data_IF_433338825679
#
_entry.id   IF_433338825679
#
_cell.length_a   1.000
_cell.length_b   1.000
_cell.length_c   1.000
_cell.angle_alpha   90.00
_cell.angle_beta   90.00
_cell.angle_gamma   90.00
#
_symmetry.space_group_name_H-M   'P 1'
#
loop_
_entity.id
_entity.type
_entity.pdbx_description
1 polymer ?
#
# COMPACT_ATOMS: atom_id res chain seq x y z
N UNK A 1 0.89 -21.26 3.18
CA UNK A 1 1.55 -20.23 3.61
C UNK A 1 1.16 -18.86 2.76
N UNK A 2 1.16 -18.16 3.65
CA UNK A 2 -0.18 -16.70 3.85
C UNK A 2 0.50 -15.66 3.25
N UNK A 3 0.50 -15.74 1.54
CA UNK A 3 0.90 -15.16 0.82
C UNK A 3 0.75 -13.53 0.26
N UNK A 4 -0.17 -13.33 0.82
CA UNK A 4 -1.30 -11.87 0.88
C UNK A 4 -0.23 -10.70 1.25
N UNK A 5 0.73 -10.85 1.91
CA UNK A 5 1.81 -9.77 2.38
C UNK A 5 2.40 -9.41 0.66
N UNK A 6 3.02 -10.88 0.29
CA UNK A 6 4.22 -10.68 -1.13
C UNK A 6 2.98 -10.13 -2.36
N UNK A 7 2.10 -10.82 -2.27
CA UNK A 7 0.78 -10.55 -3.70
C UNK A 7 0.62 -9.27 -3.41
N UNK A 8 0.11 -9.08 -2.11
CA UNK A 8 -0.50 -7.43 -2.11
C UNK A 8 0.33 -6.59 -2.18
N UNK A 9 1.53 -6.50 -2.14
CA UNK A 9 3.01 -5.45 -1.86
C UNK A 9 3.07 -5.32 -3.65
N UNK A 10 3.10 -6.33 -4.59
CA UNK A 10 3.41 -6.60 -5.87
C UNK A 10 1.87 -6.19 -6.40
N UNK A 11 0.65 -6.16 -6.20
CA UNK A 11 -0.60 -5.99 -6.81
C UNK A 11 -1.00 -4.44 -6.35
N UNK A 12 0.05 -3.93 -5.19
CA UNK A 12 -0.24 -2.27 -5.07
C UNK A 12 0.57 -1.68 -5.81
N UNK A 13 2.45 -1.96 -5.54
CA UNK A 13 3.79 -1.10 -5.83
C UNK A 13 3.61 -1.50 -7.53
N UNK A 14 3.29 -2.63 -8.50
CA UNK A 14 3.19 -2.54 -9.55
C UNK A 14 2.30 -1.40 -10.42
N UNK A 15 1.24 -1.04 -10.18
CA UNK A 15 0.89 -0.19 -11.31
C UNK A 15 1.49 1.34 -10.80
N UNK A 16 1.95 1.48 -9.40
CA UNK A 16 2.34 2.70 -8.70
C UNK A 16 4.02 2.61 -9.26
N UNK A 17 4.82 1.89 -9.60
CA UNK A 17 6.27 2.21 -10.27
C UNK A 17 6.14 2.01 -11.72
N UNK A 18 4.93 1.78 -12.77
CA UNK A 18 4.31 2.11 -13.74
C UNK A 18 4.34 3.18 -13.97
N UNK A 19 3.70 4.05 -12.92
CA UNK A 19 3.16 5.73 -12.83
C UNK A 19 4.30 6.29 -13.09
N UNK A 20 4.96 5.69 -11.81
CA UNK A 20 6.48 6.82 -11.26
C UNK A 20 7.50 6.66 -12.30
N UNK A 21 7.42 5.61 -13.46
CA UNK A 21 8.55 5.77 -14.86
C UNK A 21 8.14 6.15 -15.96
N UNK A 22 6.38 6.62 -15.72
CA UNK A 22 5.40 7.42 -17.36
C UNK A 22 4.75 6.31 -17.88
N UNK A 23 4.87 5.08 -17.55
CA UNK A 23 4.42 3.63 -18.40
C UNK A 23 3.04 4.04 -18.47
N UNK A 24 2.67 4.64 -17.34
CA UNK A 24 0.72 4.65 -17.06
C UNK A 24 0.75 6.03 -16.54
N UNK A 25 -0.76 6.45 -16.89
CA UNK A 25 -0.90 7.93 -16.33
C UNK A 25 -1.42 7.58 -14.59
N UNK A 26 -1.25 8.79 -13.83
CA UNK A 26 -1.25 9.15 -12.53
C UNK A 26 -2.84 8.28 -12.68
N UNK A 27 -3.89 8.52 -13.13
CA UNK A 27 -5.46 8.69 -13.54
C UNK A 27 -5.92 7.13 -13.91
N UNK A 28 -4.92 6.89 -15.06
CA UNK A 28 -5.08 5.11 -15.08
C UNK A 28 -4.96 4.12 -13.44
N UNK A 29 -4.08 4.99 -12.52
CA UNK A 29 -3.57 4.52 -11.57
C UNK A 29 -4.46 4.54 -10.67
N UNK A 30 -4.96 5.86 -10.55
CA UNK A 30 -5.87 5.86 -9.34
C UNK A 30 -7.23 5.51 -10.11
N UNK A 31 -7.80 5.14 -11.16
CA UNK A 31 -8.81 4.78 -11.57
C UNK A 31 -8.79 2.79 -10.89
N UNK A 32 -7.71 2.63 -11.64
CA UNK A 32 -7.60 1.18 -11.47
C UNK A 32 -7.73 0.45 -9.81
N UNK A 33 -7.08 1.49 -8.58
CA UNK A 33 -6.95 1.31 -7.48
C UNK A 33 -8.42 1.64 -7.03
N UNK A 34 -9.07 2.65 -7.04
CA UNK A 34 -10.70 2.57 -7.25
C UNK A 34 -11.19 2.00 -7.02
N UNK A 35 -11.49 1.11 -8.37
CA UNK A 35 -12.54 0.61 -8.80
C UNK A 35 -12.19 -1.01 -8.55
N UNK A 36 -10.63 -1.16 -8.69
CA UNK A 36 -10.48 -2.75 -8.03
C UNK A 36 -10.51 -3.22 -6.94
N UNK A 37 -9.76 -2.48 -6.15
CA UNK A 37 -9.25 -2.58 -4.69
C UNK A 37 -11.06 -3.12 -3.78
N UNK A 38 -11.59 -2.11 -3.89
CA UNK A 38 -12.93 -2.80 -3.23
C UNK A 38 -13.09 -4.21 -2.90
N UNK A 39 -12.59 -5.10 -4.13
CA UNK A 39 -12.72 -6.74 -4.28
C UNK A 39 -11.86 -7.24 -2.91
N UNK A 40 -10.92 -6.49 -2.13
CA UNK A 40 -10.33 -7.03 -0.94
C UNK A 40 -10.92 -6.48 0.28
N UNK A 41 -12.02 -5.74 0.30
CA UNK A 41 -12.82 -5.59 1.36
C UNK A 41 -13.16 -6.89 2.25
N UNK A 42 -13.45 -7.64 1.71
CA UNK A 42 -14.21 -9.04 2.34
C UNK A 42 -12.76 -9.22 3.07
N UNK A 43 -11.83 -9.41 3.05
CA UNK A 43 -10.17 -9.71 3.37
C UNK A 43 -10.60 -9.02 4.63
N UNK A 44 -10.42 -7.50 4.21
CA UNK A 44 -9.57 -6.07 5.44
C UNK A 44 -10.56 -6.50 6.13
N UNK A 45 -12.22 -5.56 5.79
CA UNK A 45 -12.97 -5.97 6.47
C UNK A 45 -14.11 -7.07 7.70
N UNK A 46 -14.11 -8.25 7.04
CA UNK A 46 -14.93 -9.40 7.70
C UNK A 46 -14.37 -10.58 8.23
N UNK A 47 -12.93 -10.94 7.40
CA UNK A 47 -12.42 -11.94 7.21
C UNK A 47 -11.18 -11.90 8.11
N UNK A 48 -10.50 -10.88 7.94
CA UNK A 48 -8.80 -11.34 7.97
C UNK A 48 -8.07 -11.74 6.95
N UNK A 49 -7.25 -11.35 7.11
CA UNK A 49 -6.23 -11.76 5.78
C UNK A 49 -5.71 -13.26 5.60
N UNK A 50 -5.13 -13.66 6.67
CA UNK A 50 -5.34 -14.86 7.33
C UNK A 50 -6.09 -16.74 7.09
N UNK A 51 -7.14 -15.50 6.43
CA UNK A 51 -8.63 -16.93 6.73
C UNK A 51 -8.99 -16.33 5.27
N UNK A 52 -8.62 -16.13 4.35
CA UNK A 52 -8.98 -15.91 3.00
C UNK A 52 -8.61 -16.97 1.90
N UNK A 53 -9.47 -17.63 0.95
CA UNK A 53 -8.78 -18.77 0.35
C UNK A 53 -9.40 -18.22 -1.33
N UNK A 54 -9.73 -17.13 -1.62
CA UNK A 54 -10.29 -16.53 -2.53
C UNK A 54 -8.93 -15.53 -3.48
N UNK A 55 -8.35 -15.68 -4.19
CA UNK A 55 -7.11 -15.10 -4.98
C UNK A 55 -7.60 -13.55 -4.94
N UNK A 56 -8.63 -13.18 -4.86
CA UNK A 56 -8.79 -12.09 -5.03
C UNK A 56 -8.53 -11.07 -3.63
N UNK A 57 -9.32 -11.86 -2.51
CA UNK A 57 -9.22 -11.55 -1.28
C UNK A 57 -7.51 -11.51 -1.22
N UNK A 58 -6.39 -12.52 -1.72
CA UNK A 58 -5.41 -12.63 -1.44
C UNK A 58 -4.67 -11.12 -1.93
N UNK A 59 -4.59 -10.54 -3.38
CA UNK A 59 -4.26 -9.67 -3.79
C UNK A 59 -4.25 -8.48 -3.52
N UNK A 60 -6.07 -8.46 -3.73
CA UNK A 60 -6.03 -6.92 -3.41
C UNK A 60 -6.52 -6.71 -2.21
N UNK A 61 -6.97 -7.59 -1.08
CA UNK A 61 -6.71 -7.47 0.29
C UNK A 61 -5.39 -6.99 1.16
N UNK A 62 -4.73 -7.81 0.48
CA UNK A 62 -3.09 -7.69 0.58
C UNK A 62 -2.71 -6.13 0.03
N UNK A 63 -3.40 -5.89 -1.29
CA UNK A 63 -2.88 -4.78 -1.70
C UNK A 63 -3.74 -3.34 -0.69
N UNK A 64 -4.46 -4.02 -0.01
CA UNK A 64 -5.56 -2.70 0.69
C UNK A 64 -4.37 -2.03 1.59
N UNK A 65 -4.13 -3.46 2.33
CA UNK A 65 -3.10 -3.03 3.55
C UNK A 65 -1.62 -2.53 3.27
N UNK A 66 -1.07 -2.57 2.38
CA UNK A 66 -0.30 -1.78 1.37
C UNK A 66 -0.31 -0.19 1.51
N UNK A 67 -1.49 -0.59 0.76
CA UNK A 67 -1.96 1.06 0.65
C UNK A 67 -2.37 2.04 1.74
N UNK A 68 -3.16 1.73 2.28
CA UNK A 68 -2.96 2.28 3.46
C UNK A 68 -2.21 2.26 4.25
N UNK A 69 -0.92 1.41 4.66
CA UNK A 69 -0.03 1.71 5.12
C UNK A 69 0.96 2.57 4.92
N UNK A 70 0.93 2.60 3.62
CA UNK A 70 1.80 3.69 2.51
C UNK A 70 1.04 5.13 2.75
N UNK A 71 -0.22 5.52 2.81
CA UNK A 71 -0.93 6.69 3.13
C UNK A 71 -0.52 7.31 4.70
N UNK A 72 -1.23 6.49 5.65
CA UNK A 72 -0.54 6.27 7.23
C UNK A 72 0.70 6.67 7.31
N UNK A 73 1.67 5.88 6.77
CA UNK A 73 2.77 6.30 6.98
C UNK A 73 3.46 7.63 6.37
N UNK A 74 2.82 7.85 5.54
CA UNK A 74 3.09 9.21 5.05
C UNK A 74 2.76 10.77 5.64
N UNK A 75 1.33 9.98 6.11
CA UNK A 75 0.56 10.99 7.09
C UNK A 75 1.79 11.41 8.31
N UNK A 76 2.23 10.38 9.27
CA UNK A 76 2.81 9.89 10.18
C UNK A 76 4.25 10.92 10.62
N UNK A 77 4.93 10.58 9.16
CA UNK A 77 6.01 11.12 8.75
C UNK A 77 6.30 12.25 7.81
N UNK A 78 4.99 13.21 7.90
CA UNK A 78 4.80 14.43 7.13
C UNK A 78 5.25 14.36 5.46
N UNK A 79 5.10 13.35 4.93
CA UNK A 79 5.36 12.66 3.49
C UNK A 79 6.66 13.10 3.01
N UNK A 80 7.59 12.51 4.16
CA UNK A 80 9.44 12.23 4.21
C UNK A 80 9.14 10.63 3.84
N UNK A 81 8.45 10.26 4.18
CA UNK A 81 8.83 8.82 4.18
C UNK A 81 7.15 7.66 3.50
N UNK A 82 7.68 6.96 2.80
CA UNK A 82 6.50 6.04 2.78
C UNK A 82 7.07 4.44 2.43
N UNK A 83 6.07 3.33 2.32
CA UNK A 83 6.18 2.11 2.71
C UNK A 83 7.24 1.27 2.32
N UNK A 84 7.46 1.85 0.74
CA UNK A 84 8.92 1.49 -0.20
C UNK A 84 10.07 2.15 0.77
N UNK A 85 10.27 2.83 1.74
CA UNK A 85 11.50 3.19 2.69
C UNK A 85 11.74 1.70 3.41
N UNK A 86 10.59 0.97 3.97
CA UNK A 86 10.40 0.26 4.50
C UNK A 86 10.94 -1.17 3.97
N UNK A 87 10.27 -1.17 2.69
CA UNK A 87 11.02 -2.46 2.15
C UNK A 87 12.25 -2.01 1.82
N UNK A 88 12.92 -1.06 1.44
CA UNK A 88 14.29 -1.13 1.02
C UNK A 88 15.21 -1.60 2.33
N UNK A 89 14.33 -1.42 3.76
CA UNK A 89 15.51 -1.62 4.61
C UNK A 89 15.23 -3.14 5.02
N UNK A 90 14.09 -3.61 4.36
CA UNK A 90 13.69 -5.16 4.64
C UNK A 90 14.90 -5.80 3.50
N UNK A 91 15.06 -5.13 2.27
CA UNK A 91 16.01 -5.88 1.31
C UNK A 91 17.62 -5.79 1.67
N UNK A 92 17.81 -4.72 2.21
CA UNK A 92 19.47 -4.31 2.64
C UNK A 92 19.65 -5.51 3.93
N UNK A 93 18.60 -6.04 4.60
CA UNK A 93 18.87 -6.81 5.62
C UNK A 93 18.73 -8.12 4.89
N UNK A 94 18.38 -8.10 3.70
CA UNK A 94 18.67 -9.70 3.26
C UNK A 94 17.75 -10.06 2.81
N UNK A 95 16.26 -9.76 2.91
CA UNK A 95 14.81 -9.87 2.88
C UNK A 95 14.31 -9.63 1.52
N UNK A 96 14.13 -10.97 0.62
CA UNK A 96 13.81 -11.11 -0.72
C UNK A 96 12.87 -11.66 -0.98
N UNK A 97 12.10 -12.27 -1.98
CA UNK A 97 11.58 -13.39 -2.08
C UNK A 97 12.15 -14.77 -2.25
N UNK A 98 13.91 -14.80 -2.49
CA UNK A 98 14.49 -15.81 -2.56
C UNK A 98 14.45 -16.45 -1.26
N UNK A 99 14.49 -15.60 0.07
CA UNK A 99 14.48 -16.27 0.98
C UNK A 99 13.61 -16.06 2.22
N UNK A 100 13.03 -17.18 2.61
CA UNK A 100 11.79 -17.06 3.47
C UNK A 100 11.83 -16.21 5.04
N UNK A 101 11.32 -15.16 4.94
CA UNK A 101 11.05 -14.16 6.25
C UNK A 101 9.95 -14.78 6.57
N UNK A 102 9.47 -14.65 8.39
CA UNK A 102 8.01 -14.34 8.69
C UNK A 102 7.69 -13.10 8.15
N UNK A 103 6.13 -13.24 8.60
CA UNK A 103 5.49 -11.77 8.33
C UNK A 103 6.00 -10.36 9.14
N UNK A 104 5.79 -11.10 10.62
CA UNK A 104 6.48 -10.42 11.74
C UNK A 104 7.88 -9.91 12.16
N UNK A 105 9.20 -10.77 11.22
CA UNK A 105 10.53 -10.26 11.08
C UNK A 105 10.47 -8.93 10.11
N UNK A 106 9.42 -9.19 8.50
CA UNK A 106 9.74 -8.17 7.72
C UNK A 106 9.13 -6.70 8.57
N UNK A 107 7.62 -6.87 8.77
CA UNK A 107 6.94 -5.97 9.60
C UNK A 107 7.47 -4.96 10.63
N UNK A 108 8.66 -5.58 11.56
CA UNK A 108 9.46 -5.35 12.06
C UNK A 108 10.60 -4.55 11.64
N UNK A 109 10.95 -4.65 10.65
CA UNK A 109 11.82 -3.80 9.98
C UNK A 109 11.24 -2.58 9.31
N UNK A 110 10.11 -3.18 8.39
CA UNK A 110 9.51 -1.66 8.28
C UNK A 110 9.58 -0.88 9.02
N UNK A 111 8.93 -1.12 10.21
CA UNK A 111 8.58 -0.06 10.82
C UNK A 111 9.66 0.48 11.58
N UNK A 112 10.87 -0.12 12.32
CA UNK A 112 11.89 0.46 12.40
C UNK A 112 12.43 1.20 11.38
N UNK A 113 12.46 1.07 10.18
CA UNK A 113 12.98 1.95 9.34
C UNK A 113 12.20 3.09 8.91
N UNK A 114 10.75 3.62 8.45
CA UNK A 114 9.85 3.99 9.17
C UNK A 114 10.08 5.27 9.82
N UNK A 115 9.83 4.40 11.53
CA UNK A 115 9.94 5.17 12.69
C UNK A 115 8.62 5.50 13.36
N UNK A 116 8.16 4.73 12.79
CA UNK A 116 6.48 4.91 13.10
C UNK A 116 5.84 3.45 13.19
N UNK A 117 5.04 2.87 13.95
CA UNK A 117 4.41 1.37 13.97
C UNK A 117 3.23 1.19 13.17
N UNK A 118 3.07 2.09 11.86
CA UNK A 118 1.66 1.81 11.19
C UNK A 118 1.83 -0.01 10.48
N UNK A 119 2.57 -0.31 9.92
CA UNK A 119 2.62 -1.68 9.66
C UNK A 119 2.20 -2.86 10.38
N UNK A 120 2.93 -2.81 11.57
CA UNK A 120 2.63 -3.96 12.76
C UNK A 120 1.38 -3.09 13.28
N UNK A 121 0.73 -2.71 13.61
CA UNK A 121 -0.63 -1.87 13.63
C UNK A 121 -1.49 -2.22 12.89
N UNK A 122 -1.59 -2.23 11.35
CA UNK A 122 -2.44 -2.85 10.68
C UNK A 122 -2.33 -4.23 10.72
N UNK A 123 -0.99 -4.93 10.27
CA UNK A 123 -1.37 -6.17 10.05
C UNK A 123 -1.74 -7.01 11.57
N UNK A 124 -1.48 -6.18 13.05
CA UNK A 124 -2.08 -7.53 13.98
C UNK A 124 -3.49 -7.10 13.87
N UNK A 125 -4.08 -5.96 13.51
CA UNK A 125 -5.81 -5.55 13.37
C UNK A 125 -6.60 -6.74 12.37
N UNK A 126 -5.76 -6.59 11.16
CA UNK A 126 -6.40 -7.02 10.17
C UNK A 126 -5.92 -8.83 9.63
N UNK A 127 -4.73 -8.70 10.01
CA UNK A 127 -4.17 -10.78 10.05
C UNK A 127 -5.45 -11.91 10.16
N UNK A 128 -5.40 -11.69 11.78
CA UNK A 128 -6.42 -12.67 11.72
C UNK A 128 -8.44 -12.07 11.81
N UNK A 129 -8.84 -11.13 11.96
CA UNK A 129 -10.38 -10.85 12.12
C UNK A 129 -10.25 -9.53 10.74
N UNK A 130 -11.43 -9.69 10.05
CA UNK A 130 -11.62 -8.07 9.51
C UNK A 130 -11.80 -6.91 10.47
N UNK A 131 -11.37 -5.54 9.95
CA UNK A 131 -12.30 -5.00 10.77
C UNK A 131 -12.53 -3.80 9.68
N UNK A 132 -13.20 -2.66 10.19
CA UNK A 132 -13.61 -1.72 8.92
C UNK A 132 -12.06 -0.52 8.60
N UNK A 133 -11.71 -0.44 7.32
CA UNK A 133 -10.75 0.49 6.97
C UNK A 133 -10.91 1.73 6.58
N UNK A 134 -12.23 2.06 6.15
CA UNK A 134 -12.75 3.24 5.41
C UNK A 134 -12.08 3.98 4.52
N UNK A 135 -11.87 2.62 3.44
CA UNK A 135 -11.56 2.89 2.05
C UNK A 135 -11.82 4.14 1.20
N UNK A 136 -13.31 4.39 1.16
CA UNK A 136 -13.65 5.32 0.53
C UNK A 136 -13.55 6.78 1.49
N UNK A 137 -13.37 6.93 2.52
CA UNK A 137 -12.92 7.87 3.17
C UNK A 137 -10.92 8.48 2.74
N UNK A 138 -10.40 7.33 3.47
CA UNK A 138 -9.08 7.56 2.60
C UNK A 138 -9.15 8.28 0.92
N UNK A 139 -9.63 7.85 -0.06
CA UNK A 139 -9.77 7.93 -1.45
C UNK A 139 -10.61 9.06 -1.21
N UNK A 140 -11.72 9.91 -0.09
CA UNK A 140 -12.09 11.17 -0.34
C UNK A 140 -10.78 12.16 0.08
N UNK A 141 -9.92 11.57 1.06
CA UNK A 141 -9.16 12.36 1.75
C UNK A 141 -7.70 12.66 0.58
N UNK A 142 -7.79 11.58 -0.33
CA UNK A 142 -6.84 11.93 -1.43
C UNK A 142 -7.21 12.76 -2.44
N UNK A 143 -8.56 13.16 -2.57
CA UNK A 143 -9.52 13.68 -3.63
C UNK A 143 -9.09 12.72 -4.72
N UNK A 144 -9.30 11.49 -4.57
CA UNK A 144 -9.96 10.56 -5.42
C UNK A 144 -11.39 10.39 -5.45
N UNK A 145 -12.06 10.65 -6.59
CA UNK A 145 -13.52 10.51 -6.71
C UNK A 145 -14.10 9.48 -7.85
N UNK A 146 -14.82 8.88 -7.88
CA UNK A 146 -15.33 8.03 -9.00
C UNK A 146 -16.36 9.28 -9.44
N UNK A 147 -15.97 9.08 -11.15
CA UNK A 147 -17.04 9.77 -11.86
C UNK A 147 -17.61 8.91 -13.24
N UNK A 148 -18.14 9.20 -14.27
CA UNK A 148 -18.66 8.42 -15.22
C UNK A 148 -18.09 7.82 -16.14
N UNK A 149 -16.54 9.01 -16.49
CA UNK A 149 -15.06 9.01 -17.00
C UNK A 149 -14.33 8.20 -16.29
N UNK A 150 -14.51 7.79 -15.45
CA UNK A 150 -13.29 6.94 -14.20
C UNK A 150 -13.78 7.83 -12.90
N UNK A 151 -12.34 8.45 -12.72
CA UNK A 151 -11.64 9.42 -11.49
C UNK A 151 -11.13 10.73 -11.62
N UNK A 152 -12.00 11.24 -10.82
CA UNK A 152 -11.63 13.14 -11.12
C UNK A 152 -10.26 13.15 -10.04
N UNK A 153 -9.33 13.94 -10.15
CA UNK A 153 -8.21 14.02 -8.98
C UNK A 153 -8.69 15.39 -8.52
N UNK A 154 -8.81 16.35 -7.52
CA UNK A 154 -8.81 17.04 -6.71
C UNK A 154 -7.55 17.37 -6.09
N UNK A 155 -7.02 18.93 -6.59
CA UNK A 155 -5.77 18.93 -6.20
C UNK A 155 -5.70 19.84 -4.99
N UNK A 156 -6.82 20.23 -4.71
CA UNK A 156 -7.25 20.87 -3.11
C UNK A 156 -7.67 19.84 -2.19
N UNK A 157 -7.35 18.44 -2.38
CA UNK A 157 -7.91 17.63 -0.73
C UNK A 157 -6.56 17.72 -0.12
N UNK A 158 -6.87 17.53 1.16
CA UNK A 158 -5.81 17.81 2.45
C UNK A 158 -4.58 16.55 1.94
N UNK A 159 -5.35 15.75 1.67
CA UNK A 159 -3.92 14.03 1.20
C UNK A 159 -3.51 14.60 0.19
N UNK A 160 -3.91 15.52 -0.88
CA UNK A 160 -3.60 15.61 -2.33
C UNK A 160 -1.86 15.57 -2.70
N UNK A 161 -1.10 16.15 -1.16
CA UNK A 161 0.37 16.31 -1.85
C UNK A 161 0.56 14.69 -1.42
N UNK A 162 -0.01 14.21 -0.67
CA UNK A 162 0.59 12.63 -0.26
C UNK A 162 0.01 11.94 -1.92
N UNK A 163 -1.01 12.00 -2.20
CA UNK A 163 -1.48 11.37 -3.52
C UNK A 163 -0.60 11.81 -4.52
N UNK A 164 -0.27 12.92 -4.55
CA UNK A 164 1.13 13.62 -5.63
C UNK A 164 2.60 12.72 -4.92
N UNK A 165 2.83 12.22 -4.17
CA UNK A 165 4.04 12.01 -3.85
C UNK A 165 3.77 10.41 -3.78
N UNK A 166 3.05 9.35 -3.69
CA UNK A 166 2.42 8.47 -3.92
C UNK A 166 3.41 7.86 -5.68
N UNK A 167 2.83 9.19 -6.66
CA UNK A 167 2.77 8.52 -8.04
C UNK A 167 4.10 9.03 -8.84
N UNK A 168 4.73 10.23 -7.74
CA UNK A 168 6.23 11.09 -7.93
C UNK A 168 7.56 9.92 -8.24
N UNK A 169 8.06 9.75 -9.36
CA UNK A 169 9.50 9.31 -9.02
C UNK A 169 10.05 9.32 -8.14
N UNK A 170 10.56 8.24 -7.13
CA UNK A 170 11.42 8.41 -6.32
C UNK A 170 12.64 9.05 -6.95
N UNK A 171 13.57 10.01 -5.69
CA UNK A 171 14.85 10.47 -6.09
C UNK A 171 15.48 9.22 -6.44
N UNK A 172 16.36 8.88 -7.23
CA UNK A 172 17.45 7.83 -7.58
C UNK A 172 18.31 8.29 -5.68
N UNK A 173 18.30 6.54 -5.28
CA UNK A 173 19.41 6.76 -4.72
C UNK A 173 20.45 6.81 -5.04
N UNK A 174 21.47 7.53 -5.08
CA UNK A 174 23.13 7.75 -5.59
C UNK A 174 23.58 7.02 -4.63
N UNK A 175 23.81 5.61 -5.00
CA UNK A 175 25.11 4.74 -4.44
C UNK A 175 24.83 3.51 -3.42
N UNK A 176 24.59 2.62 -3.48
CA UNK A 176 25.71 1.71 -2.63
C UNK A 176 26.63 1.23 -3.50
N UNK A 177 27.96 1.06 -3.18
CA UNK A 177 29.43 0.48 -3.93
C UNK A 177 29.33 -0.77 -4.40
#
# INVERSE_FOLDING_TARGET
MNKWLDEGLATYYEPVIRARVGWRSEQDLWQELTYDMPQGLAAMERQGLDNSQDYRDIYWGGAMLAFVADVRIRERTQNRLGLEDGLRAVLARGGHAGTVWTIDKAVSVVDRAVGVSVLGTLVAKHRKQGTPVGFDNILKELGVARSDDGVVLDGNASLAPIRNRIVRPLPQTVDAP
#
